data_IF_967403607611
#
_entry.id   IF_967403607611
#
_cell.length_a   1.000
_cell.length_b   1.000
_cell.length_c   1.000
_cell.angle_alpha   90.00
_cell.angle_beta   90.00
_cell.angle_gamma   90.00
#
_symmetry.space_group_name_H-M   'P 1'
#
loop_
_entity.id
_entity.type
_entity.pdbx_description
1 polymer ?
#
# COMPACT_ATOMS: atom_id res chain seq x y z
N UNK A 1 17.47 0.32 4.36
CA UNK A 1 17.79 1.23 4.79
C UNK A 1 16.74 2.64 4.28
N UNK A 2 16.52 2.62 2.86
CA UNK A 2 15.88 3.69 1.80
C UNK A 2 14.08 3.40 2.71
N UNK A 3 13.69 2.46 2.34
CA UNK A 3 12.07 2.06 2.44
C UNK A 3 12.19 2.27 4.14
N UNK A 4 12.39 2.06 4.95
CA UNK A 4 12.14 2.53 6.55
C UNK A 4 11.54 3.34 6.76
N UNK A 5 12.62 5.00 5.75
CA UNK A 5 12.19 6.12 6.04
C UNK A 5 11.13 7.12 5.03
N UNK A 6 11.76 6.45 3.96
CA UNK A 6 10.28 6.47 2.87
C UNK A 6 8.52 6.36 3.06
N UNK A 7 8.78 4.75 3.30
CA UNK A 7 7.14 4.61 3.86
C UNK A 7 6.41 5.28 4.98
N UNK A 8 7.11 5.97 6.02
CA UNK A 8 6.24 6.76 6.32
C UNK A 8 5.73 8.07 5.83
N UNK A 9 6.80 8.53 4.98
CA UNK A 9 6.12 9.97 4.27
C UNK A 9 5.26 9.77 3.45
N UNK A 10 4.91 8.44 2.96
CA UNK A 10 3.53 8.03 1.99
C UNK A 10 2.27 8.02 2.79
N UNK A 11 2.90 7.45 4.23
CA UNK A 11 1.40 7.32 4.82
C UNK A 11 1.17 8.61 5.39
N UNK A 12 2.11 9.15 5.93
CA UNK A 12 1.43 11.12 6.11
C UNK A 12 0.68 11.66 5.06
N UNK A 13 0.73 11.81 3.88
CA UNK A 13 0.44 11.93 2.67
C UNK A 13 -0.79 11.25 2.37
N UNK A 14 -1.02 9.67 2.57
CA UNK A 14 -2.36 9.04 2.61
C UNK A 14 -3.19 9.69 3.88
N UNK A 15 -2.71 9.77 4.92
CA UNK A 15 -3.37 10.59 5.87
C UNK A 15 -3.82 11.76 5.28
N UNK A 16 -3.12 12.68 4.77
CA UNK A 16 -3.61 13.97 4.16
C UNK A 16 -4.80 13.97 3.75
N UNK A 17 -4.61 12.76 2.44
CA UNK A 17 -5.59 12.46 1.35
C UNK A 17 -7.24 12.11 2.08
N UNK A 18 -7.06 11.42 3.15
CA UNK A 18 -8.19 11.11 3.96
C UNK A 18 -8.75 12.31 4.89
N UNK A 19 -8.35 13.39 5.28
CA UNK A 19 -8.53 14.46 5.63
C UNK A 19 -9.06 14.98 5.15
N UNK A 20 -8.59 15.65 3.50
CA UNK A 20 -8.93 16.23 2.48
C UNK A 20 -9.90 16.08 1.80
N UNK A 21 -10.69 14.91 1.85
CA UNK A 21 -11.77 13.97 1.29
C UNK A 21 -12.17 14.28 -0.17
N UNK A 22 -12.88 15.30 -0.39
CA UNK A 22 -13.29 15.92 -2.13
C UNK A 22 -12.20 17.13 -2.41
N UNK A 23 -11.45 17.67 -1.56
CA UNK A 23 -10.61 18.60 -2.15
C UNK A 23 -8.81 17.51 -2.37
N UNK A 24 -9.07 16.00 -1.89
CA UNK A 24 -7.57 15.34 -2.34
C UNK A 24 -7.69 15.33 -4.27
N UNK A 25 -7.11 16.51 -4.41
CA UNK A 25 -6.85 16.40 -5.80
C UNK A 25 -5.85 15.67 -6.78
N UNK A 26 -5.79 15.43 -7.63
CA UNK A 26 -4.91 14.81 -8.48
C UNK A 26 -3.52 14.97 -8.62
N UNK A 27 -2.86 16.29 -7.27
CA UNK A 27 -1.61 15.83 -7.04
C UNK A 27 -1.29 15.53 -5.89
N UNK A 28 -2.19 15.35 -5.36
CA UNK A 28 -2.02 14.59 -4.00
C UNK A 28 -1.75 13.15 -3.78
N UNK A 29 -2.55 12.24 -4.85
CA UNK A 29 -2.28 11.26 -5.25
C UNK A 29 -0.95 10.97 -5.99
N UNK A 30 -0.60 12.13 -7.11
CA UNK A 30 0.88 12.32 -7.60
C UNK A 30 1.95 12.06 -6.11
N UNK A 31 1.74 12.90 -5.83
CA UNK A 31 2.44 13.07 -4.32
C UNK A 31 2.74 11.23 -3.67
N UNK A 32 1.75 11.02 -3.51
CA UNK A 32 1.64 9.51 -3.12
C UNK A 32 2.15 8.55 -3.43
N UNK A 33 1.76 8.49 -5.02
CA UNK A 33 2.84 7.87 -5.42
C UNK A 33 4.03 8.58 -5.57
N UNK A 34 4.62 8.86 -6.08
CA UNK A 34 6.03 9.44 -5.96
C UNK A 34 7.28 9.15 -4.44
N UNK A 35 6.26 9.29 -3.39
CA UNK A 35 6.51 9.06 -2.77
C UNK A 35 6.82 7.44 -2.26
N UNK A 36 5.75 6.44 -3.09
CA UNK A 36 6.07 4.93 -2.94
C UNK A 36 6.71 4.50 -3.33
N UNK A 37 7.36 5.18 -5.13
CA UNK A 37 8.03 4.28 -5.69
C UNK A 37 9.19 3.68 -5.46
N UNK A 38 9.70 3.53 -4.26
CA UNK A 38 10.77 3.39 -3.56
C UNK A 38 10.33 1.41 -3.16
N UNK A 39 9.22 1.41 -3.10
CA UNK A 39 8.91 -0.36 -3.05
C UNK A 39 9.16 -1.04 -4.32
N UNK A 40 9.23 -0.29 -5.28
CA UNK A 40 9.50 -1.10 -6.89
C UNK A 40 10.96 -1.50 -6.26
N UNK A 41 11.75 -1.41 -5.70
CA UNK A 41 13.17 -2.27 -5.37
C UNK A 41 12.61 -3.08 -4.69
N UNK A 42 11.51 -3.86 -4.37
CA UNK A 42 11.21 -5.07 -3.67
C UNK A 42 11.76 -6.57 -4.67
N UNK A 43 11.21 -6.20 -5.68
CA UNK A 43 11.42 -6.88 -7.08
C UNK A 43 12.88 -7.30 -7.63
N UNK A 44 13.28 -6.63 -7.88
CA UNK A 44 15.01 -6.40 -7.72
C UNK A 44 15.83 -7.20 -6.78
N UNK A 45 15.53 -7.00 -5.33
CA UNK A 45 15.75 -7.18 -4.45
C UNK A 45 15.78 -8.84 -4.44
N UNK A 46 14.26 -9.56 -4.50
CA UNK A 46 14.07 -10.48 -4.54
C UNK A 46 14.51 -11.34 -5.79
N UNK A 47 15.03 -11.10 -6.91
CA UNK A 47 15.78 -11.34 -8.07
C UNK A 47 17.16 -11.20 -7.61
N UNK A 48 18.04 -10.98 -7.01
CA UNK A 48 19.03 -11.00 -6.68
C UNK A 48 19.67 -11.70 -5.27
N UNK A 49 18.77 -12.05 -4.21
CA UNK A 49 18.90 -13.18 -3.32
C UNK A 49 18.53 -14.64 -3.76
N UNK A 50 18.12 -14.50 -5.03
CA UNK A 50 18.13 -16.22 -5.19
C UNK A 50 19.42 -16.82 -6.40
N UNK A 51 19.50 -18.02 -6.50
CA UNK A 51 20.52 -18.68 -7.27
C UNK A 51 19.53 -17.92 -9.03
N UNK A 52 21.03 -17.82 -9.57
CA UNK A 52 20.62 -17.38 -11.20
C UNK A 52 19.36 -18.42 -11.76
N UNK A 53 19.63 -20.11 -11.57
CA UNK A 53 19.16 -21.19 -12.55
C UNK A 53 17.43 -21.02 -11.61
N UNK A 54 16.96 -19.96 -10.05
CA UNK A 54 15.52 -19.85 -9.70
C UNK A 54 15.00 -18.61 -9.65
N UNK A 55 15.63 -17.62 -10.73
CA UNK A 55 15.29 -16.22 -10.27
C UNK A 55 14.45 -15.74 -11.25
N UNK A 56 14.25 -17.12 -12.43
CA UNK A 56 13.03 -16.69 -13.15
C UNK A 56 11.88 -17.09 -12.25
N UNK A 57 11.84 -18.13 -11.66
CA UNK A 57 10.74 -18.73 -10.72
C UNK A 57 10.62 -18.30 -9.54
N UNK A 58 10.97 -17.25 -9.07
CA UNK A 58 10.78 -16.78 -8.03
C UNK A 58 10.15 -15.42 -8.67
N UNK A 59 10.97 -14.72 -9.69
CA UNK A 59 9.91 -13.38 -10.54
C UNK A 59 8.62 -13.71 -10.46
N UNK A 60 8.52 -15.17 -10.94
CA UNK A 60 7.01 -15.07 -11.66
C UNK A 60 5.85 -15.08 -10.51
N UNK A 61 6.65 -16.26 -9.36
CA UNK A 61 5.88 -15.87 -8.23
C UNK A 61 5.57 -14.67 -7.53
N UNK A 62 7.00 -13.84 -7.57
CA UNK A 62 6.21 -12.38 -7.25
C UNK A 62 5.18 -11.82 -7.58
N UNK A 63 5.48 -11.95 -9.33
CA UNK A 63 4.50 -11.37 -9.79
C UNK A 63 2.94 -11.88 -9.36
N UNK A 64 2.63 -12.91 -9.56
CA UNK A 64 1.74 -13.45 -9.41
C UNK A 64 1.34 -13.17 -7.75
N UNK A 65 1.75 -13.16 -7.16
CA UNK A 65 1.41 -12.97 -5.47
C UNK A 65 1.32 -11.29 -5.96
N UNK A 66 2.35 -9.87 -5.91
CA UNK A 66 1.50 -8.60 -6.36
C UNK A 66 0.59 -8.40 -6.81
N UNK A 67 0.10 -9.20 -8.37
CA UNK A 67 -1.00 -8.96 -9.02
C UNK A 67 -2.64 -9.46 -8.07
N UNK A 68 -2.14 -10.61 -7.15
CA UNK A 68 -3.69 -11.08 -6.57
C UNK A 68 -3.56 -10.36 -5.67
N UNK A 69 -2.61 -10.16 -4.81
CA UNK A 69 -2.54 -8.94 -3.65
C UNK A 69 -3.57 -7.61 -3.76
N UNK A 70 -2.86 -7.11 -5.30
CA UNK A 70 -3.65 -6.02 -5.24
C UNK A 70 -4.92 -6.25 -6.05
N UNK A 71 -5.51 -7.31 -6.50
CA UNK A 71 -6.65 -7.30 -6.65
C UNK A 71 -7.83 -7.43 -5.67
N UNK A 72 -6.85 -8.14 -5.13
CA UNK A 72 -7.66 -8.35 -3.45
C UNK A 72 -8.20 -7.35 -2.45
N UNK A 73 -6.97 -6.60 -2.46
CA UNK A 73 -7.09 -4.86 -1.30
C UNK A 73 -8.25 -4.26 -2.33
N UNK A 74 -7.52 -4.27 -3.61
CA UNK A 74 -9.00 -3.18 -4.60
C UNK A 74 -10.31 -3.97 -4.34
N UNK A 75 -10.63 -4.73 -4.42
CA UNK A 75 -11.71 -5.59 -4.05
C UNK A 75 -12.50 -5.46 -2.50
N UNK A 76 -11.58 -5.71 -1.82
CA UNK A 76 -12.02 -5.13 -0.14
C UNK A 76 -11.96 -3.65 -0.12
N UNK A 77 -11.58 -2.69 -0.77
CA UNK A 77 -11.73 -1.85 -0.47
C UNK A 77 -13.32 -1.06 -1.00
N UNK A 78 -12.84 -1.92 -2.44
CA UNK A 78 -14.70 -1.63 -3.18
C UNK A 78 -15.94 -2.19 -1.91
N UNK A 79 -15.32 -3.10 -1.11
CA UNK A 79 -16.69 -3.56 -0.35
C UNK A 79 -16.96 -3.12 0.56
N UNK A 80 -15.70 -2.35 1.27
CA UNK A 80 -16.40 -1.36 2.42
C UNK A 80 -16.60 -0.05 1.94
N UNK A 81 -16.30 0.28 0.82
CA UNK A 81 -17.48 1.45 0.21
C UNK A 81 -18.83 1.13 0.07
N UNK A 82 -18.97 -0.04 -0.14
CA UNK A 82 -20.18 -0.67 -0.75
C UNK A 82 -21.19 -1.02 0.41
N UNK A 83 -19.94 -1.30 1.90
CA UNK A 83 -20.46 -1.58 2.74
C UNK A 83 -21.14 -0.13 3.74
N UNK A 84 -20.05 1.19 3.83
CA UNK A 84 -20.69 1.98 4.10
C UNK A 84 -21.53 3.15 3.45
N UNK A 85 -21.99 2.70 1.98
CA UNK A 85 -23.31 3.40 1.46
C UNK A 85 -24.02 2.52 1.65
N UNK A 86 -24.61 1.56 2.27
CA UNK A 86 -25.54 0.82 2.36
C UNK A 86 -26.14 1.44 3.99
N UNK A 87 -24.89 1.82 4.81
CA UNK A 87 -24.87 2.08 6.06
C UNK A 87 -25.56 4.00 6.31
N UNK A 88 -25.57 4.02 4.77
CA UNK A 88 -26.40 5.80 4.46
C UNK A 88 -25.10 6.73 4.26
N UNK A 89 -23.77 6.54 4.36
CA UNK A 89 -22.75 7.22 3.93
C UNK A 89 -22.58 7.83 3.36
N UNK A 90 -22.00 9.04 3.32
CA UNK A 90 -21.91 9.92 1.55
C UNK A 90 -20.91 9.26 1.23
N UNK A 91 -20.29 9.49 -0.24
CA UNK A 91 -19.86 8.64 -1.37
C UNK A 91 -18.17 9.27 -0.83
N UNK A 92 -18.05 10.47 -0.21
CA UNK A 92 -16.91 11.24 0.76
C UNK A 92 -16.36 10.62 1.42
N UNK A 93 -17.45 9.94 2.54
CA UNK A 93 -17.40 9.14 3.68
C UNK A 93 -17.08 7.95 3.33
N UNK A 94 -17.91 7.34 2.47
CA UNK A 94 -17.26 5.78 2.42
C UNK A 94 -15.33 5.72 1.69
N UNK A 95 -15.33 6.42 0.90
CA UNK A 95 -13.77 6.44 0.56
C UNK A 95 -12.86 6.89 1.64
N UNK A 96 -13.34 7.85 2.49
CA UNK A 96 -12.45 8.28 3.59
C UNK A 96 -12.21 7.04 4.79
N UNK A 97 -13.57 6.65 4.82
CA UNK A 97 -13.77 5.67 5.67
C UNK A 97 -12.44 3.62 5.34
N UNK A 98 -13.29 3.43 3.67
CA UNK A 98 -11.57 2.73 3.34
C UNK A 98 -10.32 3.15 3.24
N UNK A 99 -10.01 4.22 2.54
CA UNK A 99 -8.95 4.51 3.02
C UNK A 99 -7.90 4.67 4.38
N UNK A 100 -8.83 5.33 5.34
CA UNK A 100 -8.52 5.02 7.06
C UNK A 100 -8.12 3.57 7.37
N UNK A 101 -8.64 2.39 6.75
CA UNK A 101 -8.95 1.54 7.27
C UNK A 101 -7.54 0.61 6.52
N UNK A 102 -7.17 1.03 5.35
CA UNK A 102 -6.17 0.96 4.40
C UNK A 102 -4.89 1.57 4.68
N UNK A 103 -5.01 2.39 5.62
CA UNK A 103 -3.85 3.09 6.08
C UNK A 103 -3.41 2.61 7.62
N UNK A 104 -4.40 1.86 8.07
CA UNK A 104 -4.31 1.49 9.69
C UNK A 104 -3.51 0.04 9.15
N UNK A 105 -3.94 -0.93 7.79
CA UNK A 105 -3.13 -2.05 7.95
C UNK A 105 -1.82 -1.77 7.19
N UNK A 106 -1.44 -0.74 6.32
CA UNK A 106 -0.26 -0.01 6.58
C UNK A 106 1.14 0.15 7.17
N UNK A 107 0.19 0.40 8.68
CA UNK A 107 0.77 1.31 9.65
C UNK A 107 1.11 -0.29 10.73
N UNK A 108 0.56 -1.31 10.48
CA UNK A 108 0.51 -2.81 11.12
C UNK A 108 1.75 -3.33 10.32
N UNK A 109 1.53 -3.54 9.20
CA UNK A 109 2.60 -4.24 8.03
C UNK A 109 4.00 -3.41 8.53
N UNK A 110 3.43 -2.16 8.12
CA UNK A 110 5.54 -1.61 8.93
C UNK A 110 6.08 -1.63 10.39
N UNK A 111 5.04 -1.61 11.33
CA UNK A 111 5.57 -1.93 12.53
C UNK A 111 5.99 -3.46 12.34
N UNK A 112 5.34 -4.31 12.09
CA UNK A 112 5.29 -5.83 11.60
C UNK A 112 7.02 -5.68 11.25
N UNK A 113 7.15 -5.20 9.93
CA UNK A 113 8.65 -4.78 9.10
C UNK A 113 9.70 -4.81 10.05
N UNK A 114 9.48 -3.27 10.98
CA UNK A 114 10.04 -2.63 11.72
C UNK A 114 10.67 -3.70 13.04
N UNK A 115 9.89 -4.15 13.83
CA UNK A 115 9.99 -5.25 14.47
C UNK A 115 11.06 -6.54 13.98
N UNK A 116 10.68 -7.14 12.75
CA UNK A 116 11.62 -8.09 12.57
C UNK A 116 12.91 -7.97 12.18
N UNK A 117 13.22 -6.43 11.27
CA UNK A 117 14.54 -5.88 11.19
C UNK A 117 15.28 -4.99 12.65
N UNK A 118 14.83 -5.43 12.98
CA UNK A 118 15.37 -4.96 14.74
C UNK A 118 16.23 -5.90 15.23
N UNK A 119 15.87 -7.29 14.47
CA UNK A 119 16.69 -8.42 14.96
C UNK A 119 18.00 -8.91 14.62
N UNK A 120 18.21 -7.95 13.40
CA UNK A 120 19.18 -7.90 12.96
C UNK A 120 19.73 -6.46 12.81
#
# INVERSE_FOLDING_TARGET
RIVKFTLPVSYVILFLIVIMGDKAGATMFTLYILSSIVISLTQPAIALNFPTKLAGKSLTSFNVFLFSGTFFVQWIIGLIIDFSRNLGATVTMSYQISFSIFLFLCILSYLFFLTLNKNE
#
